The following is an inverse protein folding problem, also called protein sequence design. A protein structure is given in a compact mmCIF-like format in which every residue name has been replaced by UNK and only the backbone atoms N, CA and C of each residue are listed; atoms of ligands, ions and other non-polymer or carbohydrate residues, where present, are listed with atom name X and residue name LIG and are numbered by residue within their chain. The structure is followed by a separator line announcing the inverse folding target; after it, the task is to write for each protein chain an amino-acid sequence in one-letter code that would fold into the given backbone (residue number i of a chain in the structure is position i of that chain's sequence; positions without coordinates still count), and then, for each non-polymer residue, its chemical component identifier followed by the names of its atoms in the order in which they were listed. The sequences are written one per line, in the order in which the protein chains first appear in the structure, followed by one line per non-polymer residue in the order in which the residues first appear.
data_IF_442180045726
#
_entry.id   IF_442180045726
#
_cell.length_a   1.000
_cell.length_b   1.000
_cell.length_c   1.000
_cell.angle_alpha   90.00
_cell.angle_beta   90.00
_cell.angle_gamma   90.00
#
_symmetry.space_group_name_H-M   'P 1'
#
loop_
_entity.id
_entity.type
_entity.pdbx_description
1 polymer ?
#
# COMPACT_ATOMS: atom_id res chain seq x y z
N UNK A 1 77.99 -17.55 -38.63
CA UNK A 1 77.52 -16.90 -40.02
C UNK A 1 76.16 -16.39 -39.65
N UNK A 2 75.41 -15.28 -39.83
CA UNK A 2 73.85 -14.89 -40.13
C UNK A 2 73.13 -14.67 -38.88
N UNK A 3 73.04 -13.69 -38.49
CA UNK A 3 71.55 -13.15 -38.50
C UNK A 3 69.88 -13.02 -38.46
N UNK A 4 69.04 -12.56 -37.54
CA UNK A 4 69.00 -11.25 -37.86
C UNK A 4 67.83 -11.02 -36.22
N UNK A 5 67.99 -10.00 -35.16
CA UNK A 5 67.12 -8.97 -35.28
C UNK A 5 65.75 -9.30 -35.01
N UNK A 6 65.50 -8.67 -33.99
CA UNK A 6 64.22 -7.76 -32.93
C UNK A 6 62.79 -7.65 -33.97
N UNK A 7 61.80 -7.89 -33.03
CA UNK A 7 60.20 -7.45 -33.27
C UNK A 7 59.92 -7.50 -31.79
N UNK A 8 58.86 -5.74 -32.00
CA UNK A 8 58.55 -4.95 -31.06
C UNK A 8 56.97 -5.69 -30.08
N UNK A 9 57.40 -5.18 -28.98
CA UNK A 9 56.13 -4.88 -28.20
C UNK A 9 54.77 -4.53 -28.77
N UNK A 10 53.88 -5.56 -27.43
CA UNK A 10 52.62 -5.14 -27.14
C UNK A 10 51.73 -5.62 -25.92
N UNK A 11 51.35 -4.68 -25.23
CA UNK A 11 50.45 -5.15 -24.08
C UNK A 11 49.39 -5.20 -23.99
N UNK A 12 48.05 -5.84 -23.46
CA UNK A 12 46.84 -5.55 -23.30
C UNK A 12 46.31 -6.16 -22.18
N UNK A 13 46.09 -5.26 -21.46
CA UNK A 13 45.89 -5.18 -20.16
C UNK A 13 44.09 -6.14 -20.03
N UNK A 14 43.96 -7.45 -19.67
CA UNK A 14 42.68 -8.39 -19.28
C UNK A 14 42.30 -7.59 -17.81
N UNK A 15 42.00 -6.13 -17.71
CA UNK A 15 41.63 -6.00 -16.11
C UNK A 15 39.70 -6.97 -16.26
N UNK A 16 39.92 -7.95 -15.50
CA UNK A 16 38.02 -9.14 -15.20
C UNK A 16 37.90 -7.90 -14.28
N UNK A 17 37.12 -6.66 -14.59
CA UNK A 17 36.09 -6.30 -13.60
C UNK A 17 34.94 -7.31 -13.17
N UNK A 18 35.11 -7.79 -12.05
CA UNK A 18 34.06 -8.60 -11.29
C UNK A 18 33.11 -7.30 -11.55
N UNK A 19 32.23 -7.05 -11.63
CA UNK A 19 30.60 -6.42 -11.83
C UNK A 19 29.98 -6.89 -10.52
N UNK A 20 29.79 -6.99 -9.45
CA UNK A 20 29.48 -7.51 -8.38
C UNK A 20 28.08 -6.91 -8.61
N UNK A 21 26.83 -7.65 -9.65
CA UNK A 21 25.37 -7.35 -9.83
C UNK A 21 24.54 -7.36 -8.54
N UNK A 22 24.60 -5.99 -8.12
CA UNK A 22 23.38 -6.33 -6.92
C UNK A 22 22.36 -6.68 -7.73
N UNK A 23 21.66 -7.91 -7.13
CA UNK A 23 20.24 -7.98 -7.51
C UNK A 23 19.50 -7.47 -6.63
N UNK A 24 18.67 -6.25 -6.87
CA UNK A 24 17.47 -5.89 -7.11
C UNK A 24 16.20 -6.99 -7.48
N UNK A 25 15.95 -7.78 -6.35
CA UNK A 25 15.04 -8.92 -6.48
C UNK A 25 14.09 -7.54 -7.12
N UNK A 26 13.29 -8.52 -7.83
CA UNK A 26 12.16 -7.72 -8.94
C UNK A 26 11.25 -7.69 -6.90
N UNK A 27 10.58 -6.73 -6.93
CA UNK A 27 9.81 -6.66 -6.01
C UNK A 27 8.61 -7.28 -6.70
N UNK A 28 7.61 -8.50 -5.74
CA UNK A 28 6.19 -8.63 -6.56
C UNK A 28 5.63 -7.60 -6.82
N UNK A 29 5.55 -7.94 -8.32
CA UNK A 29 4.51 -7.18 -8.90
C UNK A 29 3.24 -7.09 -8.21
N UNK A 30 3.02 -5.65 -7.69
CA UNK A 30 1.89 -5.50 -6.64
C UNK A 30 0.83 -5.89 -7.92
N UNK A 31 -0.14 -6.47 -8.02
CA UNK A 31 -1.21 -6.06 -8.91
C UNK A 31 -1.52 -4.80 -7.92
N UNK A 32 -2.29 -3.46 -9.13
CA UNK A 32 -2.44 -2.25 -8.30
C UNK A 32 -4.30 -2.68 -8.49
N UNK A 33 -4.83 -3.27 -7.69
CA UNK A 33 -6.44 -3.72 -7.40
C UNK A 33 -6.53 -2.18 -7.13
N UNK A 34 -7.41 -1.30 -8.47
CA UNK A 34 -7.95 -0.62 -8.49
C UNK A 34 -9.01 -0.74 -7.46
N UNK A 35 -9.70 0.28 -6.76
CA UNK A 35 -10.87 0.28 -6.01
C UNK A 35 -11.95 -0.12 -6.80
N UNK A 36 -12.75 -0.92 -6.94
CA UNK A 36 -13.80 -1.15 -7.86
C UNK A 36 -14.69 0.05 -7.18
N UNK A 37 -16.00 0.15 -8.43
CA UNK A 37 -16.74 1.29 -7.98
C UNK A 37 -17.78 1.28 -6.90
N UNK A 38 -18.42 1.38 -6.31
CA UNK A 38 -19.43 1.09 -5.07
C UNK A 38 -18.81 0.63 -3.98
N UNK A 39 -17.26 0.46 -4.06
CA UNK A 39 -17.17 -0.57 -2.89
C UNK A 39 -16.37 1.15 -1.90
N UNK A 40 -15.57 0.64 -0.78
CA UNK A 40 -14.95 0.79 0.37
C UNK A 40 -13.21 0.12 -0.03
N UNK A 41 -12.35 0.59 0.29
CA UNK A 41 -11.16 -0.38 0.13
C UNK A 41 -10.17 0.11 0.74
N UNK A 42 -9.42 -0.44 1.86
CA UNK A 42 -8.40 -0.60 2.76
C UNK A 42 -7.01 -1.19 2.38
N UNK A 43 -6.41 -0.29 2.50
CA UNK A 43 -4.78 -0.73 1.73
C UNK A 43 -4.15 -1.02 2.76
N UNK A 44 -2.97 -1.88 3.02
CA UNK A 44 -2.14 -2.26 4.11
C UNK A 44 -0.79 -1.35 3.92
N UNK A 45 -0.68 -1.02 2.37
CA UNK A 45 0.32 0.22 2.36
C UNK A 45 -0.07 1.53 2.30
N UNK A 46 0.54 2.59 2.06
CA UNK A 46 0.95 4.03 2.19
C UNK A 46 0.37 4.24 0.25
N UNK A 47 -0.48 4.78 -0.23
CA UNK A 47 -0.35 5.36 -1.37
C UNK A 47 -0.90 4.12 -2.69
N UNK A 48 -2.28 3.49 -1.76
CA UNK A 48 -3.06 2.24 -2.37
C UNK A 48 -2.16 0.78 -2.95
N UNK A 49 -1.31 0.89 -1.92
CA UNK A 49 -0.15 -0.54 -2.40
C UNK A 49 -0.40 -1.58 -1.15
N UNK A 50 0.01 -2.55 -1.66
CA UNK A 50 -0.05 -3.84 -0.88
C UNK A 50 -1.58 -4.59 -0.95
N UNK A 51 -1.98 -5.23 0.41
CA UNK A 51 -2.93 -6.19 0.80
C UNK A 51 -4.18 -5.64 0.85
N UNK A 52 -5.40 -5.76 -0.06
CA UNK A 52 -6.50 -5.10 0.02
C UNK A 52 -7.86 -5.36 0.60
N UNK A 53 -8.24 -4.92 1.12
CA UNK A 53 -9.43 -5.26 1.56
C UNK A 53 -10.79 -4.34 1.61
N UNK A 54 -11.50 -5.21 0.72
CA UNK A 54 -12.64 -4.82 -0.08
C UNK A 54 -13.99 -4.71 0.80
N UNK A 55 -14.30 -3.71 1.05
CA UNK A 55 -15.84 -3.47 2.30
C UNK A 55 -16.91 -3.09 1.04
N UNK A 56 -18.01 -3.91 1.36
CA UNK A 56 -19.33 -3.62 0.68
C UNK A 56 -20.13 -3.30 1.67
N UNK A 57 -21.35 -2.46 1.19
CA UNK A 57 -22.34 -1.60 2.30
C UNK A 57 -23.47 -2.51 1.94
N UNK A 58 -24.43 -3.46 2.87
CA UNK A 58 -25.38 -3.33 2.26
C UNK A 58 -26.90 -2.47 1.69
N UNK A 59 -27.55 -3.03 0.32
CA UNK A 59 -28.16 -2.31 -0.85
C UNK A 59 -28.97 -1.18 0.09
N UNK A 60 -29.99 -1.57 0.98
CA UNK A 60 -30.74 -1.02 1.92
C UNK A 60 -30.24 -0.17 3.55
N UNK A 61 -28.98 0.00 4.06
CA UNK A 61 -28.67 0.09 5.19
C UNK A 61 -26.83 0.73 5.31
N UNK A 62 -26.33 0.47 6.65
CA UNK A 62 -25.60 0.39 7.36
C UNK A 62 -25.01 -0.71 8.62
N UNK A 63 -23.67 -1.07 7.88
CA UNK A 63 -23.38 -1.77 8.84
C UNK A 63 -22.29 -1.54 9.16
N UNK A 64 -21.82 -2.04 10.87
CA UNK A 64 -20.44 -2.57 11.30
C UNK A 64 -19.84 -3.43 11.08
N UNK A 65 -18.52 -3.25 10.54
CA UNK A 65 -17.78 -4.66 9.85
C UNK A 65 -16.80 -4.70 10.63
N UNK A 66 -16.30 -5.30 12.07
CA UNK A 66 -15.00 -5.52 12.13
C UNK A 66 -14.25 -6.32 11.48
N UNK A 67 -12.71 -5.50 11.13
CA UNK A 67 -12.04 -6.34 10.52
C UNK A 67 -11.71 -7.42 11.12
N UNK A 68 -11.14 -8.45 9.98
CA UNK A 68 -10.72 -9.93 10.29
C UNK A 68 -9.06 -9.70 11.16
N UNK A 69 -8.85 -10.54 11.99
CA UNK A 69 -7.67 -10.50 12.69
C UNK A 69 -6.26 -10.21 12.06
N UNK A 70 -6.16 -10.55 10.58
CA UNK A 70 -5.13 -10.14 9.76
C UNK A 70 -5.07 -8.86 9.30
N UNK A 71 -5.87 -8.23 9.32
CA UNK A 71 -6.34 -7.15 9.27
C UNK A 71 -6.39 -5.52 9.43
N UNK A 72 -7.13 -6.15 10.54
CA UNK A 72 -6.87 -5.10 12.24
C UNK A 72 -5.56 -4.23 11.99
N UNK A 73 -5.70 -2.75 12.36
CA UNK A 73 -4.24 -1.95 12.92
C UNK A 73 -3.47 -2.17 11.38
N UNK A 74 -3.92 -2.51 10.29
CA UNK A 74 -2.71 -2.15 9.19
C UNK A 74 -3.36 -1.25 7.83
N UNK A 75 -4.33 -0.95 8.39
CA UNK A 75 -4.96 -0.01 7.17
C UNK A 75 -3.77 1.25 7.25
N UNK A 76 -2.99 1.64 6.20
CA UNK A 76 -2.49 2.61 5.75
C UNK A 76 -2.75 3.72 4.26
N UNK A 77 -3.89 3.15 3.81
CA UNK A 77 -4.49 4.49 2.77
C UNK A 77 -6.10 3.62 2.88
N UNK A 78 -6.77 5.09 2.19
CA UNK A 78 -8.06 4.63 2.08
C UNK A 78 -8.28 4.76 0.69
N UNK A 79 -9.73 4.25 0.12
CA UNK A 79 -10.58 4.85 -0.74
C UNK A 79 -11.86 4.59 -0.63
N UNK A 80 -12.85 5.14 -0.79
CA UNK A 80 -13.96 5.13 -0.84
C UNK A 80 -14.85 5.48 -2.59
N UNK A 81 -15.21 4.10 -3.13
CA UNK A 81 -15.74 4.57 -4.24
C UNK A 81 -17.43 4.86 -4.34
N UNK A 82 -17.81 4.60 -3.09
CA UNK A 82 -19.41 4.77 -3.32
C UNK A 82 -19.96 6.03 -3.92
N UNK A 83 -21.45 5.69 -4.54
CA UNK A 83 -21.79 6.50 -4.82
C UNK A 83 -22.33 7.89 -4.22
N UNK A 84 -23.47 7.28 -3.21
CA UNK A 84 -24.50 8.08 -2.23
C UNK A 84 -24.38 7.18 -1.24
N UNK A 85 -24.59 7.98 -0.44
CA UNK A 85 -24.77 7.30 1.46
C UNK A 85 -23.81 6.83 1.77
N UNK A 86 -23.82 7.21 3.17
CA UNK A 86 -23.01 7.78 4.26
C UNK A 86 -21.46 7.86 4.09
N UNK A 87 -20.93 8.90 4.62
CA UNK A 87 -19.93 8.56 5.14
C UNK A 87 -19.23 7.19 6.14
N UNK A 88 -18.19 6.07 5.11
CA UNK A 88 -17.67 5.52 6.47
C UNK A 88 -16.61 5.71 7.75
N UNK A 89 -18.10 4.87 8.33
CA UNK A 89 -17.04 5.89 10.10
C UNK A 89 -16.12 4.62 10.17
N UNK A 90 -15.11 4.91 11.03
CA UNK A 90 -13.59 4.10 11.52
C UNK A 90 -13.53 4.12 12.52
N UNK A 91 -13.49 3.20 13.49
CA UNK A 91 -13.30 2.58 14.64
C UNK A 91 -11.75 1.82 15.40
N UNK A 92 -11.12 1.97 16.25
CA UNK A 92 -10.05 1.70 16.98
C UNK A 92 -10.37 0.40 17.84
N UNK A 93 -11.50 -0.22 17.82
CA UNK A 93 -12.20 -1.44 18.59
C UNK A 93 -13.03 -1.90 17.54
N UNK A 94 -12.68 -3.43 17.43
CA UNK A 94 -13.27 -4.22 16.36
C UNK A 94 -15.12 -4.41 17.08
N UNK A 95 -15.52 -3.76 18.16
CA UNK A 95 -16.77 -3.66 18.35
C UNK A 95 -17.49 -2.23 18.15
N UNK A 96 -16.63 -1.18 17.23
CA UNK A 96 -17.24 -0.22 16.58
C UNK A 96 -17.63 0.82 18.19
N UNK A 97 -16.87 0.65 18.78
CA UNK A 97 -16.35 2.10 19.80
C UNK A 97 -14.86 2.59 19.38
N UNK A 98 -14.73 3.76 19.85
CA UNK A 98 -13.69 4.48 19.73
C UNK A 98 -13.53 4.94 18.59
N UNK A 99 -14.37 6.18 18.26
CA UNK A 99 -14.18 7.00 16.82
C UNK A 99 -13.00 7.31 16.49
N UNK A 100 -12.77 6.95 15.50
CA UNK A 100 -11.17 7.53 14.77
C UNK A 100 -11.98 8.92 13.80
N UNK A 101 -12.82 8.55 12.90
CA UNK A 101 -13.50 9.66 12.11
C UNK A 101 -13.86 8.81 10.97
N UNK A 102 -13.93 10.19 9.83
CA UNK A 102 -15.17 9.99 8.82
C UNK A 102 -14.30 10.08 7.68
N UNK A 103 -14.73 9.11 6.61
CA UNK A 103 -14.38 9.26 4.92
C UNK A 103 -15.58 9.57 4.33
N UNK A 104 -15.82 10.74 3.43
CA UNK A 104 -17.23 10.66 2.34
C UNK A 104 -16.70 10.05 0.70
N UNK A 105 -18.07 9.68 0.73
CA UNK A 105 -18.14 9.49 -0.80
C UNK A 105 -16.81 9.70 -2.06
N UNK A 106 -16.70 9.23 -2.57
CA UNK A 106 -15.77 9.22 -3.63
C UNK A 106 -14.75 9.99 -2.90
N UNK A 107 -14.25 9.99 -1.36
CA UNK A 107 -12.67 10.34 -1.13
C UNK A 107 -11.64 9.54 -0.96
N UNK A 108 -10.60 9.71 -0.70
CA UNK A 108 -9.38 8.69 -0.44
C UNK A 108 -8.26 9.82 0.31
N UNK A 109 -7.84 8.63 0.93
CA UNK A 109 -6.58 9.15 1.72
C UNK A 109 -5.54 8.36 1.30
N UNK A 110 -4.44 8.75 1.15
CA UNK A 110 -3.38 8.19 0.58
C UNK A 110 -2.05 7.71 1.40
N UNK A 111 -2.03 8.45 2.61
CA UNK A 111 -1.24 8.29 3.69
C UNK A 111 -1.69 8.65 5.15
N UNK A 112 -2.30 7.53 5.55
CA UNK A 112 -2.80 7.77 7.06
C UNK A 112 -1.67 7.97 8.29
N UNK A 113 -0.29 7.74 8.08
CA UNK A 113 0.43 8.33 9.13
C UNK A 113 0.82 10.02 8.82
N UNK A 114 0.30 10.63 8.02
CA UNK A 114 0.28 12.18 8.09
C UNK A 114 -1.14 12.39 8.14
N UNK A 115 -1.94 12.12 8.21
CA UNK A 115 -3.13 12.30 7.90
C UNK A 115 -3.79 12.47 9.63
N UNK A 116 -3.86 13.25 9.77
CA UNK A 116 -4.23 14.24 11.25
C UNK A 116 -5.49 14.39 11.52
N UNK A 117 -6.96 13.94 10.14
CA UNK A 117 -8.26 14.24 10.41
C UNK A 117 -8.58 13.12 11.68
N UNK A 118 -7.89 12.39 11.88
CA UNK A 118 -8.63 11.39 13.40
C UNK A 118 -8.74 12.23 14.10
N UNK A 119 -9.04 11.48 15.13
CA UNK A 119 -9.44 12.00 16.78
C UNK A 119 -8.47 11.21 17.27
N UNK A 120 -7.52 11.61 17.79
CA UNK A 120 -6.33 11.44 18.87
C UNK A 120 -5.11 11.66 17.89
N UNK A 121 -5.17 12.05 16.64
CA UNK A 121 -3.74 11.83 16.00
C UNK A 121 -4.22 11.35 14.79
N UNK A 122 -3.24 10.16 14.36
CA UNK A 122 -3.35 9.88 13.26
C UNK A 122 -3.87 8.59 12.80
N UNK A 123 -4.60 8.04 11.64
CA UNK A 123 -5.60 6.72 11.64
C UNK A 123 -4.52 5.55 11.32
N UNK A 124 -3.06 5.89 11.47
CA UNK A 124 -2.24 5.31 11.08
C UNK A 124 -2.45 3.71 11.57
N UNK A 125 -2.47 2.33 10.75
CA UNK A 125 -2.53 1.10 11.77
C UNK A 125 -3.39 1.39 12.57
N UNK A 126 -4.72 2.03 13.02
CA UNK A 126 -5.46 1.78 13.87
C UNK A 126 -6.74 1.56 14.03
N UNK A 127 -7.07 1.16 12.59
CA UNK A 127 -8.70 0.58 12.06
C UNK A 127 -8.67 -0.44 12.74
N UNK A 128 -10.00 -0.86 13.15
CA UNK A 128 -10.45 -2.17 13.78
C UNK A 128 -11.88 -2.66 13.50
N UNK A 129 -12.54 -1.52 13.06
CA UNK A 129 -13.90 -1.72 12.43
C UNK A 129 -13.92 0.13 11.61
N UNK A 130 -15.25 -1.08 10.68
CA UNK A 130 -15.79 0.27 9.59
C UNK A 130 -17.47 0.24 9.30
N UNK A 131 -17.59 1.24 9.62
CA UNK A 131 -19.15 1.56 9.33
C UNK A 131 -19.51 1.92 7.73
N UNK A 132 -19.93 0.65 6.99
CA UNK A 132 -19.94 0.92 5.60
C UNK A 132 -21.74 1.11 4.99
N UNK A 133 -22.07 2.38 4.49
CA UNK A 133 -23.38 2.97 4.25
C UNK A 133 -23.03 3.12 2.47
#
# INVERSE_FOLDING_TARGET
MRSALRRFTSALLGVVAVGAALGVAPSPAQANYACPSGLLCLYAGANFSGDIFLLDGPYNGCNDVGLPSYFRNRTQSIINNRPSGTVSTFWDNANATGLLGYQHAYGYRANLAYDSAAIGGTWNQRIEAVRVC
#
